data_IF_389474556772
#
_entry.id   IF_389474556772
#
_cell.length_a   1.000
_cell.length_b   1.000
_cell.length_c   1.000
_cell.angle_alpha   90.00
_cell.angle_beta   90.00
_cell.angle_gamma   90.00
#
_symmetry.space_group_name_H-M   'P 1'
#
loop_
_entity.id
_entity.type
_entity.pdbx_description
1 polymer ?
#
# COMPACT_ATOMS: atom_id res chain seq x y z
N UNK A 1 -34.39 12.88 -7.10
CA UNK A 1 -33.31 11.50 -7.37
C UNK A 1 -32.09 12.66 -6.45
N UNK A 2 -31.44 11.28 -5.72
CA UNK A 2 -30.39 11.86 -5.14
C UNK A 2 -29.16 12.42 -5.59
N UNK A 3 -28.06 13.37 -5.53
CA UNK A 3 -26.99 12.77 -6.03
C UNK A 3 -25.77 11.72 -5.16
N UNK A 4 -25.45 11.21 -6.19
CA UNK A 4 -23.70 10.15 -5.88
C UNK A 4 -23.35 10.19 -4.06
N UNK A 5 -23.15 11.53 -3.95
CA UNK A 5 -22.49 12.45 -2.70
C UNK A 5 -23.64 12.27 -1.66
N UNK A 6 -24.88 12.53 -2.07
CA UNK A 6 -25.77 12.08 -0.53
C UNK A 6 -26.18 11.18 -0.46
N UNK A 7 -26.32 10.05 -1.32
CA UNK A 7 -26.12 8.65 -0.95
C UNK A 7 -25.00 8.05 -0.68
N UNK A 8 -23.56 8.22 -0.40
CA UNK A 8 -22.37 8.13 0.24
C UNK A 8 -22.53 8.36 1.36
N UNK A 9 -22.61 9.82 1.89
CA UNK A 9 -22.87 10.51 2.99
C UNK A 9 -24.11 10.07 3.48
N UNK A 10 -24.86 9.57 3.19
CA UNK A 10 -26.02 9.05 4.15
C UNK A 10 -25.16 7.32 4.52
N UNK A 11 -24.70 6.63 4.10
CA UNK A 11 -24.01 5.24 3.84
C UNK A 11 -23.05 5.63 5.17
N UNK A 12 -22.11 6.69 5.12
CA UNK A 12 -21.31 7.09 6.03
C UNK A 12 -22.04 7.03 7.51
N UNK A 13 -23.63 8.05 7.49
CA UNK A 13 -23.70 8.36 8.24
C UNK A 13 -24.48 7.27 9.46
N UNK A 14 -24.92 6.36 8.63
CA UNK A 14 -25.56 4.97 8.67
C UNK A 14 -24.29 4.13 9.27
N UNK A 15 -23.44 3.97 8.82
CA UNK A 15 -22.02 3.27 9.61
C UNK A 15 -21.78 3.88 10.64
N UNK A 16 -21.41 5.28 10.67
CA UNK A 16 -21.06 6.19 11.91
C UNK A 16 -22.03 5.82 13.47
N UNK A 17 -23.39 6.09 12.85
CA UNK A 17 -24.56 5.63 13.92
C UNK A 17 -24.69 4.15 14.43
N UNK A 18 -24.09 3.26 13.55
CA UNK A 18 -24.03 1.60 14.12
C UNK A 18 -22.94 1.38 15.13
N UNK A 19 -21.65 2.10 14.58
CA UNK A 19 -20.88 1.57 15.30
C UNK A 19 -20.44 2.99 16.96
N UNK A 20 -21.34 4.22 16.91
CA UNK A 20 -21.90 5.09 17.97
C UNK A 20 -22.91 4.44 19.07
N UNK A 21 -23.57 3.70 18.34
CA UNK A 21 -24.52 2.79 19.13
C UNK A 21 -24.10 1.62 19.99
N UNK A 22 -23.19 0.86 18.79
CA UNK A 22 -22.10 -0.24 19.52
C UNK A 22 -21.42 0.46 20.53
N UNK A 23 -20.51 1.66 20.61
CA UNK A 23 -19.68 1.93 21.95
C UNK A 23 -20.22 2.30 22.67
N UNK A 24 -21.32 3.00 22.61
CA UNK A 24 -22.15 3.40 24.01
C UNK A 24 -22.85 2.34 24.85
N UNK A 25 -23.38 1.30 23.99
CA UNK A 25 -23.52 0.11 24.22
C UNK A 25 -22.48 -0.70 24.90
N UNK A 26 -21.59 -0.86 24.54
CA UNK A 26 -20.46 -2.41 24.55
C UNK A 26 -19.30 -1.71 25.75
N UNK A 27 -18.68 -0.29 25.37
CA UNK A 27 -18.13 0.36 26.19
C UNK A 27 -16.47 -0.47 25.54
N UNK A 28 -16.81 -0.80 24.82
CA UNK A 28 -15.48 -1.58 23.75
C UNK A 28 -14.43 -0.96 23.44
N UNK A 29 -13.23 -0.60 24.53
CA UNK A 29 -12.27 0.36 23.82
C UNK A 29 -11.29 -0.20 23.06
N UNK A 30 -11.18 -1.26 23.27
CA UNK A 30 -9.97 -2.12 22.27
C UNK A 30 -9.98 -2.22 20.39
N UNK A 31 -11.39 -1.91 20.46
CA UNK A 31 -12.26 -1.82 18.67
C UNK A 31 -11.63 -0.35 17.91
N UNK A 32 -10.96 -0.75 16.84
CA UNK A 32 -10.95 0.50 15.83
C UNK A 32 -11.36 0.39 14.52
N UNK A 33 -11.92 1.53 14.41
CA UNK A 33 -12.48 1.45 13.21
C UNK A 33 -12.49 2.77 12.08
N UNK A 34 -12.19 2.65 11.19
CA UNK A 34 -11.88 3.35 10.15
C UNK A 34 -12.80 3.78 8.95
N UNK A 35 -13.09 4.64 9.02
CA UNK A 35 -14.29 4.79 7.83
C UNK A 35 -13.71 5.97 6.87
N UNK A 36 -14.00 5.76 5.60
CA UNK A 36 -13.64 7.14 4.87
C UNK A 36 -15.38 8.02 4.65
N UNK A 37 -15.11 9.31 4.96
CA UNK A 37 -16.01 10.71 4.78
C UNK A 37 -15.84 11.05 3.18
N UNK A 38 -16.84 11.63 2.52
CA UNK A 38 -16.87 12.19 1.07
C UNK A 38 -16.04 13.58 1.29
N UNK A 39 -16.26 14.08 2.62
CA UNK A 39 -15.49 14.84 2.85
C UNK A 39 -14.03 15.00 1.97
N UNK A 40 -13.86 16.28 1.61
CA UNK A 40 -11.83 15.74 0.82
C UNK A 40 -10.89 16.30 1.98
N UNK A 41 -10.21 14.86 2.28
CA UNK A 41 -9.05 14.98 2.74
C UNK A 41 -8.27 16.24 2.94
N UNK A 42 -7.93 16.66 3.72
CA UNK A 42 -7.28 18.56 4.04
C UNK A 42 -5.45 17.57 3.98
N UNK A 43 -5.16 16.73 3.25
CA UNK A 43 -3.32 16.34 2.59
C UNK A 43 -3.78 16.15 1.50
N UNK A 44 -4.32 14.74 0.82
CA UNK A 44 -3.96 14.77 -0.44
C UNK A 44 -5.83 13.88 -0.82
N UNK A 45 -5.87 15.02 -2.16
CA UNK A 45 -7.24 14.84 -2.79
C UNK A 45 -7.59 14.10 -3.76
N UNK A 46 -5.91 13.62 -4.40
CA UNK A 46 -6.18 12.86 -5.84
C UNK A 46 -4.28 12.40 -5.47
N UNK A 47 -4.31 11.30 -5.98
CA UNK A 47 -2.64 10.88 -6.75
C UNK A 47 -2.45 11.90 -7.37
N UNK A 48 -1.23 12.36 -6.90
CA UNK A 48 0.07 13.59 -7.42
C UNK A 48 0.87 13.54 -8.17
N UNK A 49 1.49 13.54 -9.22
CA UNK A 49 2.20 13.42 -10.47
C UNK A 49 3.08 14.65 -10.78
N UNK A 50 4.95 14.65 -10.20
CA UNK A 50 5.36 15.21 -10.48
C UNK A 50 6.53 14.80 -11.90
N UNK A 51 5.80 16.13 -12.49
CA UNK A 51 5.52 15.59 -14.19
C UNK A 51 5.50 14.70 -14.86
N UNK A 52 4.65 14.86 -16.35
CA UNK A 52 3.89 13.38 -16.73
C UNK A 52 5.20 12.98 -17.85
N UNK A 53 4.93 11.35 -17.26
CA UNK A 53 5.42 10.42 -18.17
C UNK A 53 5.89 9.22 -17.55
N UNK A 54 6.96 8.43 -18.15
CA UNK A 54 7.78 7.48 -17.50
C UNK A 54 8.55 7.94 -16.36
N UNK A 55 8.98 9.15 -16.65
CA UNK A 55 10.73 9.81 -15.51
C UNK A 55 9.46 10.33 -14.42
N UNK A 56 8.41 10.70 -14.08
CA UNK A 56 7.74 11.00 -12.88
C UNK A 56 7.75 10.60 -11.50
N UNK A 57 7.99 11.24 -10.85
CA UNK A 57 7.78 10.56 -8.88
C UNK A 57 5.96 10.95 -8.92
N UNK A 58 5.69 9.88 -8.30
CA UNK A 58 4.04 10.13 -7.94
C UNK A 58 3.76 9.77 -6.49
N UNK A 59 3.03 10.40 -6.15
CA UNK A 59 2.64 10.25 -4.60
C UNK A 59 0.98 9.76 -4.92
N UNK A 60 0.75 7.99 -4.58
CA UNK A 60 -0.10 7.60 -4.50
C UNK A 60 -1.58 8.06 -3.50
N UNK A 61 -2.67 8.09 -3.48
CA UNK A 61 -3.30 8.14 -2.49
C UNK A 61 -4.41 6.90 -2.65
N UNK A 62 -4.18 6.21 -1.62
CA UNK A 62 -5.09 4.95 -1.33
C UNK A 62 -6.51 5.15 -0.75
N UNK A 63 -6.50 6.85 -0.17
CA UNK A 63 -8.07 7.31 0.18
C UNK A 63 -9.03 8.00 -1.00
N UNK A 64 -8.59 7.97 -2.29
CA UNK A 64 -9.26 8.72 -3.63
C UNK A 64 -9.62 9.85 -2.58
N UNK A 65 -8.73 10.68 -2.14
CA UNK A 65 -9.39 12.02 -1.92
C UNK A 65 -10.18 12.60 -0.65
N UNK A 66 -10.52 11.24 -0.43
CA UNK A 66 -11.89 11.02 0.76
C UNK A 66 -11.06 10.99 2.20
N UNK A 67 -11.48 11.68 3.55
CA UNK A 67 -11.05 11.78 4.13
C UNK A 67 -11.27 10.65 5.48
N UNK A 68 -10.36 10.23 5.84
CA UNK A 68 -10.26 8.93 6.76
C UNK A 68 -10.84 9.56 8.34
N UNK A 69 -11.55 8.71 8.99
CA UNK A 69 -12.25 8.90 10.34
C UNK A 69 -11.80 8.06 10.96
N UNK A 70 -11.04 8.09 12.34
CA UNK A 70 -10.76 7.03 13.41
C UNK A 70 -11.90 6.80 13.88
N UNK A 71 -12.50 5.51 14.61
CA UNK A 71 -14.18 5.76 15.44
C UNK A 71 -13.51 4.25 16.12
N UNK A 72 -13.17 5.00 17.83
CA UNK A 72 -12.83 4.25 18.93
C UNK A 72 -14.07 4.48 19.25
N UNK A 73 -13.98 4.03 20.83
CA UNK A 73 -14.70 4.36 22.12
C UNK A 73 -14.16 6.18 22.23
N UNK A 74 -13.11 6.27 22.67
CA UNK A 74 -12.61 7.54 22.67
C UNK A 74 -13.35 8.68 22.13
N UNK A 75 -12.86 8.22 20.74
CA UNK A 75 -13.57 8.92 19.79
C UNK A 75 -14.61 9.74 19.67
N UNK A 76 -15.58 8.27 19.72
CA UNK A 76 -16.90 8.31 19.64
C UNK A 76 -17.83 8.73 20.57
N UNK A 77 -17.59 8.24 21.79
CA UNK A 77 -18.57 8.48 23.16
C UNK A 77 -17.73 9.75 23.51
N UNK A 78 -16.27 9.69 24.03
CA UNK A 78 -16.08 10.93 25.06
C UNK A 78 -15.59 11.54 23.91
N UNK A 79 -15.63 12.13 22.51
CA UNK A 79 -15.28 13.25 21.59
C UNK A 79 -13.69 13.28 21.73
N UNK A 80 -13.35 12.74 21.94
CA UNK A 80 -11.26 12.97 21.88
C UNK A 80 -10.90 13.08 20.96
N UNK A 81 -10.20 13.99 20.06
CA UNK A 81 -9.36 13.98 19.05
C UNK A 81 -8.35 13.65 18.68
N UNK A 82 -8.18 12.74 17.21
CA UNK A 82 -6.77 12.04 17.04
C UNK A 82 -6.27 13.01 15.98
N UNK A 83 -4.23 13.10 16.14
CA UNK A 83 -4.35 14.03 15.09
C UNK A 83 -3.79 13.03 14.12
N UNK A 84 -4.44 13.00 12.56
CA UNK A 84 -4.07 13.05 11.25
C UNK A 84 -2.49 13.37 11.08
N UNK A 85 -1.50 12.59 10.82
CA UNK A 85 -0.25 13.08 9.80
C UNK A 85 0.04 12.30 8.59
N UNK A 86 0.09 13.13 7.60
CA UNK A 86 0.58 12.40 6.56
C UNK A 86 1.86 12.07 6.87
N UNK A 87 2.23 10.82 6.07
CA UNK A 87 3.53 9.84 5.89
C UNK A 87 3.62 9.77 4.11
N UNK A 88 4.56 10.19 3.57
CA UNK A 88 5.17 9.55 2.22
C UNK A 88 5.78 8.44 2.46
N UNK A 89 5.28 7.24 1.61
CA UNK A 89 6.01 5.93 2.03
C UNK A 89 6.93 6.01 0.93
N UNK A 90 8.79 5.45 0.73
CA UNK A 90 9.61 5.88 -0.16
C UNK A 90 9.89 4.63 -0.49
N UNK A 91 9.48 3.81 -2.15
CA UNK A 91 10.52 3.42 -2.40
C UNK A 91 11.46 3.12 -3.02
N UNK A 92 12.42 1.98 -3.35
CA UNK A 92 13.65 1.94 -3.65
C UNK A 92 14.14 2.96 -4.96
N UNK A 93 12.85 3.31 -5.58
CA UNK A 93 13.35 3.84 -6.49
C UNK A 93 13.18 5.27 -6.22
N UNK A 94 12.47 5.76 -5.79
CA UNK A 94 12.22 7.45 -5.10
C UNK A 94 13.92 7.38 -4.51
N UNK A 95 13.99 6.76 -3.69
CA UNK A 95 15.55 6.61 -2.68
C UNK A 95 16.80 6.81 -3.56
N UNK A 96 16.16 6.15 -5.04
CA UNK A 96 17.62 6.37 -5.76
C UNK A 96 17.64 7.27 -6.64
N UNK A 97 16.61 7.92 -6.96
CA UNK A 97 16.43 9.43 -7.55
C UNK A 97 16.56 10.34 -6.20
N UNK A 98 16.30 10.48 -5.03
CA UNK A 98 16.57 11.58 -4.10
C UNK A 98 18.96 11.48 -3.87
N UNK A 99 19.06 9.84 -3.76
CA UNK A 99 20.47 9.89 -4.11
C UNK A 99 21.01 10.35 -4.60
N UNK A 100 20.61 10.52 -6.03
CA UNK A 100 21.21 11.00 -7.36
C UNK A 100 20.78 13.00 -7.56
N UNK A 101 20.02 13.04 -6.79
CA UNK A 101 19.56 14.78 -6.67
C UNK A 101 21.02 15.58 -5.54
N UNK A 102 20.86 15.13 -4.63
CA UNK A 102 21.89 15.44 -3.64
C UNK A 102 23.10 15.26 -4.18
N UNK A 103 23.62 14.27 -4.72
CA UNK A 103 24.67 14.73 -5.41
C UNK A 103 24.76 15.28 -6.19
N UNK A 104 23.94 15.68 -7.41
CA UNK A 104 23.93 17.05 -8.09
C UNK A 104 22.63 17.57 -8.64
N UNK A 105 22.43 18.52 -7.50
CA UNK A 105 21.84 19.56 -7.57
C UNK A 105 21.14 20.53 -7.98
N UNK A 106 22.41 20.82 -9.16
CA UNK A 106 22.92 21.84 -10.33
C UNK A 106 22.04 20.88 -11.21
N UNK A 107 22.06 20.20 -11.75
CA UNK A 107 21.40 19.52 -12.43
C UNK A 107 20.16 19.53 -13.58
N UNK A 108 20.15 20.30 -14.69
CA UNK A 108 18.72 20.47 -15.05
C UNK A 108 17.96 19.39 -15.62
N UNK A 109 18.67 18.00 -15.83
CA UNK A 109 17.62 17.15 -16.16
C UNK A 109 16.10 17.09 -15.42
N UNK A 110 15.29 16.17 -16.47
CA UNK A 110 13.66 15.97 -16.39
C UNK A 110 13.74 14.95 -14.98
N UNK A 111 14.35 14.79 -14.60
CA UNK A 111 14.64 13.53 -13.31
C UNK A 111 14.85 14.37 -11.90
N UNK A 112 16.03 15.52 -12.18
CA UNK A 112 16.41 16.24 -11.43
C UNK A 112 15.13 17.30 -10.98
N UNK A 113 14.12 17.67 -11.96
CA UNK A 113 13.20 19.11 -11.94
C UNK A 113 12.38 18.16 -11.42
N UNK A 114 11.82 16.53 -11.96
CA UNK A 114 10.71 16.07 -11.26
C UNK A 114 11.11 15.53 -9.35
N UNK A 115 12.55 15.18 -8.66
CA UNK A 115 12.83 14.96 -8.05
C UNK A 115 12.25 16.78 -6.89
N UNK A 116 12.66 17.49 -7.39
CA UNK A 116 12.87 19.02 -7.09
C UNK A 116 11.57 19.18 -6.51
N UNK A 117 10.56 19.34 -7.33
CA UNK A 117 9.10 19.34 -7.91
C UNK A 117 8.30 18.46 -6.50
N UNK A 118 8.77 17.31 -5.91
CA UNK A 118 8.36 16.59 -5.02
C UNK A 118 8.82 16.94 -3.53
N UNK A 119 10.52 17.30 -3.32
CA UNK A 119 10.86 17.82 -2.40
C UNK A 119 9.85 19.32 -2.18
N UNK A 120 9.75 19.94 -2.79
CA UNK A 120 9.64 21.55 -2.84
C UNK A 120 7.31 21.03 -2.32
N UNK A 121 7.02 20.00 -2.73
CA UNK A 121 5.47 19.78 -2.87
C UNK A 121 5.43 19.48 -0.87
N UNK A 122 6.45 18.11 -0.52
CA UNK A 122 6.37 17.70 0.70
C UNK A 122 6.82 18.17 1.44
N UNK A 123 8.25 19.56 1.33
CA UNK A 123 8.40 20.44 2.21
C UNK A 123 7.43 22.04 2.68
N UNK A 124 6.37 22.33 1.50
CA UNK A 124 5.72 23.27 1.86
C UNK A 124 4.81 22.84 2.44
N UNK A 125 3.98 21.37 2.48
CA UNK A 125 3.57 20.85 3.25
C UNK A 125 3.56 20.51 4.46
N UNK A 126 4.68 20.66 4.48
CA UNK A 126 4.86 19.71 6.07
C UNK A 126 4.70 18.16 6.13
N UNK A 127 5.08 17.67 5.43
CA UNK A 127 4.53 16.00 5.45
C UNK A 127 5.93 15.38 5.66
N UNK A 128 5.70 14.52 6.83
CA UNK A 128 6.97 13.53 6.74
C UNK A 128 6.87 12.70 5.79
N UNK A 129 7.94 11.76 5.68
CA UNK A 129 8.46 10.78 4.94
C UNK A 129 9.36 9.67 5.39
N UNK A 130 8.87 8.41 5.14
CA UNK A 130 9.33 7.25 6.05
C UNK A 130 10.05 6.31 4.53
N UNK A 131 11.21 5.45 5.33
CA UNK A 131 11.72 4.60 4.80
C UNK A 131 11.07 3.10 5.27
N UNK A 132 10.20 2.96 5.52
CA UNK A 132 9.34 2.04 5.74
C UNK A 132 8.63 0.80 4.65
N UNK A 133 9.00 1.24 3.52
CA UNK A 133 8.64 0.76 2.36
C UNK A 133 9.74 0.30 1.73
N UNK A 134 11.05 1.03 1.37
CA UNK A 134 12.57 0.83 1.27
C UNK A 134 12.77 -0.53 1.98
N UNK A 135 12.46 -0.54 3.03
CA UNK A 135 13.43 -1.45 3.84
C UNK A 135 12.33 -2.64 4.18
N UNK A 136 11.03 -2.73 3.97
CA UNK A 136 10.11 -3.70 3.97
C UNK A 136 10.58 -4.47 2.32
N UNK A 137 10.39 -3.60 1.28
CA UNK A 137 10.48 -4.39 -0.27
C UNK A 137 11.92 -5.01 -0.02
N UNK A 138 13.21 -3.90 0.73
CA UNK A 138 14.83 -4.79 0.56
C UNK A 138 14.92 -5.98 1.20
N UNK A 139 14.17 -6.44 2.55
CA UNK A 139 13.98 -7.29 3.12
C UNK A 139 13.46 -8.48 2.49
N UNK A 140 12.00 -8.12 1.56
CA UNK A 140 11.48 -9.06 1.09
C UNK A 140 12.31 -9.81 -0.25
N UNK A 141 12.84 -8.79 -0.90
CA UNK A 141 13.64 -9.11 -1.89
C UNK A 141 15.10 -9.56 -2.47
N UNK A 142 16.02 -9.08 -1.00
CA UNK A 142 17.40 -9.41 -0.51
C UNK A 142 17.31 -9.71 0.83
N UNK A 143 17.21 -9.70 1.31
CA UNK A 143 16.93 -10.56 2.88
C UNK A 143 17.90 -9.22 3.87
N UNK A 144 17.70 -9.56 5.21
CA UNK A 144 18.02 -8.84 6.17
C UNK A 144 19.64 -8.40 6.22
N UNK A 145 20.43 -8.93 5.95
CA UNK A 145 21.58 -9.08 5.61
C UNK A 145 22.13 -8.06 5.11
N UNK A 146 21.50 -8.01 3.59
CA UNK A 146 22.04 -7.59 2.23
C UNK A 146 21.71 -6.30 2.56
N UNK A 147 19.96 -6.03 3.12
CA UNK A 147 19.41 -5.11 3.66
C UNK A 147 19.79 -3.75 4.93
N UNK A 148 20.78 -4.58 5.41
CA UNK A 148 21.41 -3.72 6.63
C UNK A 148 22.71 -2.84 5.98
N UNK A 149 23.40 -3.78 5.02
CA UNK A 149 24.52 -3.32 4.24
C UNK A 149 24.12 -1.87 3.67
N UNK A 150 23.30 -2.37 2.76
CA UNK A 150 22.44 -1.00 1.71
C UNK A 150 21.77 -0.11 2.32
N UNK A 151 20.65 -0.36 3.26
CA UNK A 151 19.99 0.56 3.79
C UNK A 151 20.53 2.05 4.82
N UNK A 152 21.88 2.07 5.06
CA UNK A 152 22.71 2.60 5.44
C UNK A 152 22.57 4.02 4.55
N UNK A 153 22.77 3.55 3.30
CA UNK A 153 22.61 4.42 2.20
C UNK A 153 21.27 5.45 2.37
N UNK A 154 20.63 4.53 2.36
CA UNK A 154 19.21 5.40 2.10
C UNK A 154 18.75 6.23 3.38
N UNK A 155 19.25 5.35 4.99
CA UNK A 155 18.66 6.75 6.05
C UNK A 155 19.64 7.76 5.98
N UNK A 156 20.89 7.27 5.22
CA UNK A 156 21.61 9.04 5.25
C UNK A 156 20.85 9.89 4.22
N UNK A 157 20.27 9.67 3.09
CA UNK A 157 19.95 10.24 2.35
C UNK A 157 18.68 11.03 3.03
N UNK A 158 17.68 10.28 3.75
CA UNK A 158 16.67 10.89 4.23
C UNK A 158 17.31 11.50 5.58
N UNK A 159 18.28 11.23 6.25
CA UNK A 159 18.77 12.18 7.31
C UNK A 159 19.09 13.13 6.83
N UNK A 160 20.19 13.51 5.93
CA UNK A 160 20.15 14.54 5.17
C UNK A 160 18.82 15.84 5.18
N UNK A 161 17.99 15.11 4.28
CA UNK A 161 16.71 15.42 3.91
C UNK A 161 15.72 16.57 4.99
N UNK A 162 15.96 15.67 5.96
CA UNK A 162 15.28 15.39 7.54
C UNK A 162 15.85 16.94 8.48
N UNK A 163 16.96 16.96 7.96
CA UNK A 163 17.82 18.07 8.54
C UNK A 163 18.11 19.36 7.66
N UNK A 164 17.36 19.31 6.44
CA UNK A 164 17.50 20.01 5.66
C UNK A 164 17.16 21.56 6.29
N UNK A 165 17.26 22.80 5.69
CA UNK A 165 17.22 24.06 6.06
C UNK A 165 15.88 24.06 4.86
N UNK A 166 14.83 24.05 5.17
CA UNK A 166 13.32 24.29 4.66
C UNK A 166 13.52 25.29 3.95
N UNK A 167 13.62 26.63 4.36
CA UNK A 167 13.56 27.81 4.49
C UNK A 167 14.54 28.55 3.00
N UNK A 168 16.23 28.01 3.29
CA UNK A 168 16.75 27.98 1.88
C UNK A 168 16.36 27.11 1.26
N UNK A 169 16.14 25.68 1.12
CA UNK A 169 15.02 24.57 0.35
C UNK A 169 14.28 25.72 -0.48
N UNK A 170 13.44 25.81 0.48
CA UNK A 170 12.25 26.76 -0.59
C UNK A 170 12.67 28.21 -1.53
N UNK A 171 14.13 28.65 -0.95
CA UNK A 171 14.13 30.10 -1.83
C UNK A 171 15.05 29.79 -3.21
N UNK A 172 15.76 29.01 -3.20
CA UNK A 172 16.84 28.48 -4.03
C UNK A 172 16.83 26.82 -3.80
N UNK A 173 16.14 26.01 -3.61
CA UNK A 173 16.58 24.82 -3.96
C UNK A 173 17.79 24.20 -3.63
N UNK A 174 18.89 24.37 -2.55
CA UNK A 174 20.15 24.05 -2.11
C UNK A 174 19.65 23.16 -1.03
N UNK A 175 19.98 22.45 -0.52
CA UNK A 175 19.81 21.55 0.42
C UNK A 175 21.15 21.02 1.14
N UNK A 176 21.16 22.10 2.63
CA UNK A 176 21.79 23.01 3.40
C UNK A 176 21.44 22.44 5.20
N UNK A 177 22.35 21.85 5.84
CA UNK A 177 21.58 21.07 6.89
C UNK A 177 21.79 22.50 7.83
N UNK A 178 20.04 22.11 8.59
CA UNK A 178 19.62 23.32 9.85
C UNK A 178 20.52 22.61 10.86
N UNK A 179 21.35 23.32 11.67
CA UNK A 179 21.95 22.79 12.99
C UNK A 179 20.96 22.80 13.93
N UNK A 180 20.18 23.31 14.29
CA UNK A 180 19.03 22.56 15.20
C UNK A 180 18.27 21.63 14.89
N UNK A 181 17.93 21.14 13.95
CA UNK A 181 17.44 19.87 13.33
C UNK A 181 18.56 18.65 13.71
N UNK A 182 19.70 19.14 13.13
CA UNK A 182 21.18 18.43 13.25
C UNK A 182 21.35 18.07 15.26
N UNK A 183 21.01 18.50 15.88
CA UNK A 183 20.88 18.51 17.21
C UNK A 183 19.59 17.96 17.69
N UNK A 184 18.60 18.04 17.19
CA UNK A 184 17.22 17.32 17.42
C UNK A 184 17.57 15.33 17.61
N UNK A 185 18.19 15.10 15.89
CA UNK A 185 18.51 13.41 15.71
C UNK A 185 19.38 13.25 16.49
N UNK A 186 21.09 14.19 17.02
CA UNK A 186 21.76 13.75 17.67
C UNK A 186 20.94 13.39 19.10
N UNK A 187 20.66 14.40 19.78
CA UNK A 187 20.04 13.92 20.88
C UNK A 187 18.70 12.53 21.28
N UNK A 188 18.00 12.24 20.03
CA UNK A 188 16.88 11.43 19.68
C UNK A 188 18.25 9.68 19.62
N UNK A 189 19.06 10.08 19.08
CA UNK A 189 19.95 8.98 18.94
C UNK A 189 20.85 8.91 20.18
N UNK A 190 21.16 9.87 21.02
CA UNK A 190 22.30 9.92 22.02
C UNK A 190 23.56 10.18 21.56
N UNK A 191 23.89 10.67 20.91
CA UNK A 191 24.84 11.21 20.31
C UNK A 191 25.58 12.75 21.08
N UNK A 192 26.63 12.92 21.59
CA UNK A 192 27.33 13.97 21.88
C UNK A 192 27.89 15.16 21.28
N UNK A 193 28.00 14.61 19.77
CA UNK A 193 28.58 15.80 19.28
C UNK A 193 27.93 15.40 17.66
N UNK A 194 27.82 16.89 16.45
CA UNK A 194 27.40 16.61 15.21
C UNK A 194 28.66 17.21 14.35
N UNK A 195 29.45 16.30 13.98
CA UNK A 195 30.95 16.34 13.53
C UNK A 195 30.74 15.17 12.14
N UNK A 196 32.21 15.64 11.75
CA UNK A 196 31.73 14.65 10.07
C UNK A 196 31.98 13.32 10.43
N UNK A 197 31.17 12.45 10.92
CA UNK A 197 30.35 10.91 11.15
C UNK A 197 29.37 11.34 11.04
N UNK A 198 28.39 12.16 11.85
CA UNK A 198 27.26 12.40 12.32
C UNK A 198 26.19 11.56 11.19
N UNK A 199 26.24 11.60 10.16
CA UNK A 199 25.12 11.18 8.95
C UNK A 199 25.60 10.04 8.93
N UNK A 200 26.32 9.28 9.53
CA UNK A 200 26.61 7.81 8.93
C UNK A 200 26.14 7.04 10.48
N UNK A 201 26.78 7.50 11.48
CA UNK A 201 26.36 7.25 12.78
C UNK A 201 24.79 7.16 13.45
N UNK A 202 24.11 8.22 12.65
CA UNK A 202 23.05 8.26 12.75
C UNK A 202 22.07 7.40 12.16
N UNK A 203 22.60 7.41 10.85
CA UNK A 203 21.94 6.44 9.58
C UNK A 203 22.15 5.24 10.17
N UNK A 204 23.32 4.62 10.54
CA UNK A 204 23.41 3.23 11.26
C UNK A 204 22.54 2.63 11.98
N UNK A 205 22.27 4.09 13.29
CA UNK A 205 21.08 3.81 14.19
C UNK A 205 19.80 3.55 13.94
N UNK A 206 19.66 4.45 12.40
CA UNK A 206 17.92 4.09 11.67
C UNK A 206 18.03 3.09 11.52
N UNK A 207 19.08 2.71 10.44
CA UNK A 207 18.91 1.03 9.82
C UNK A 207 19.08 0.27 10.85
N UNK A 208 19.67 -0.04 12.19
CA UNK A 208 19.23 -0.79 13.19
C UNK A 208 18.01 -0.74 13.76
N UNK A 209 17.26 0.43 13.92
CA UNK A 209 16.21 0.38 14.82
C UNK A 209 14.63 0.06 13.74
N UNK A 210 15.42 0.10 12.34
CA UNK A 210 13.99 -0.09 11.50
C UNK A 210 14.20 -1.80 11.28
N UNK A 211 15.62 -2.43 11.40
CA UNK A 211 15.77 -3.77 11.53
C UNK A 211 15.49 -4.74 12.52
N UNK A 212 15.00 -4.08 13.74
CA UNK A 212 14.69 -4.73 15.25
C UNK A 212 13.77 -5.90 15.28
N UNK A 213 12.75 -5.96 13.95
CA UNK A 213 11.98 -6.72 13.96
C UNK A 213 11.83 -7.48 12.63
N UNK A 214 13.00 -7.25 11.69
CA UNK A 214 12.92 -7.49 10.68
C UNK A 214 12.88 -8.98 10.18
N UNK A 215 13.32 -10.16 10.92
CA UNK A 215 13.03 -11.51 10.62
C UNK A 215 10.96 -11.87 10.77
N UNK A 216 10.54 -10.87 11.44
CA UNK A 216 8.82 -11.36 11.97
C UNK A 216 8.48 -10.73 10.78
N UNK A 217 9.02 -9.26 10.76
CA UNK A 217 8.28 -8.58 9.36
C UNK A 217 8.52 -9.55 8.14
N UNK A 218 9.71 -10.14 7.76
CA UNK A 218 9.83 -10.98 6.67
C UNK A 218 8.80 -11.99 6.33
N UNK A 219 8.89 -12.85 7.35
CA UNK A 219 8.19 -13.85 7.74
C UNK A 219 6.24 -12.94 7.01
N UNK A 220 5.94 -12.70 7.74
CA UNK A 220 5.06 -12.21 7.46
C UNK A 220 4.65 -11.53 6.40
N UNK A 221 5.19 -10.65 5.91
CA UNK A 221 5.61 -10.43 4.46
C UNK A 221 5.43 -11.53 3.36
N UNK A 222 6.41 -12.20 3.50
CA UNK A 222 6.54 -13.43 2.11
C UNK A 222 5.33 -14.35 2.38
N UNK A 223 4.77 -15.35 4.01
CA UNK A 223 3.59 -15.29 3.89
C UNK A 223 2.70 -14.43 2.73
N UNK A 224 1.83 -12.97 2.83
CA UNK A 224 1.08 -12.17 2.47
C UNK A 224 1.53 -12.36 0.40
N UNK A 225 3.30 -12.29 0.30
CA UNK A 225 3.45 -12.39 -0.83
C UNK A 225 3.09 -13.53 -1.64
N UNK A 226 3.21 -14.69 -0.69
CA UNK A 226 2.95 -16.28 -1.38
C UNK A 226 1.72 -16.28 -1.98
N UNK A 227 0.77 -15.83 -0.88
CA UNK A 227 -0.49 -15.86 -0.78
C UNK A 227 -0.61 -15.11 -2.07
N UNK A 228 -0.40 -14.46 -2.22
CA UNK A 228 -0.78 -13.40 -3.61
C UNK A 228 -0.60 -13.50 -4.67
N UNK A 229 0.70 -14.51 -4.92
CA UNK A 229 0.99 -14.98 -5.95
C UNK A 229 0.37 -16.59 -6.03
N UNK A 230 0.13 -16.46 -4.97
CA UNK A 230 -0.87 -18.23 -5.69
C UNK A 230 -1.96 -17.55 -6.28
N UNK A 231 -2.92 -16.24 -5.84
CA UNK A 231 -3.44 -15.91 -6.79
C UNK A 231 -3.83 -15.51 -8.20
N UNK A 232 -2.10 -14.97 -8.04
CA UNK A 232 -1.92 -14.12 -9.73
C UNK A 232 -2.02 -15.56 -10.80
N UNK A 233 -1.16 -16.47 -9.80
CA UNK A 233 -0.87 -17.96 -10.53
C UNK A 233 -2.47 -18.63 -11.23
N UNK A 234 -3.57 -18.41 -10.22
CA UNK A 234 -4.76 -18.76 -10.54
C UNK A 234 -5.79 -17.82 -11.57
N UNK A 235 -5.05 -16.88 -11.37
CA UNK A 235 -5.81 -15.59 -12.38
C UNK A 235 -5.13 -16.14 -13.76
N UNK A 236 -4.22 -16.40 -13.73
CA UNK A 236 -3.56 -16.47 -15.27
C UNK A 236 -3.80 -18.07 -16.05
N UNK A 237 -4.08 -19.25 -15.02
CA UNK A 237 -4.80 -20.40 -15.08
C UNK A 237 -5.91 -19.99 -15.85
N UNK A 238 -6.65 -19.69 -15.16
CA UNK A 238 -8.26 -19.09 -15.43
C UNK A 238 -8.13 -18.57 -16.93
N UNK A 239 -7.29 -17.56 -17.11
CA UNK A 239 -7.46 -17.01 -18.39
C UNK A 239 -6.89 -17.63 -19.48
N UNK A 240 -5.75 -18.68 -19.50
CA UNK A 240 -5.15 -19.27 -20.07
C UNK A 240 -5.90 -20.62 -20.49
N UNK A 241 -6.45 -21.17 -20.03
CA UNK A 241 -7.18 -22.49 -20.03
C UNK A 241 -8.46 -22.34 -20.52
N UNK A 242 -9.45 -21.69 -20.17
CA UNK A 242 -10.76 -21.36 -20.43
C UNK A 242 -11.05 -20.08 -21.34
N UNK A 243 -12.40 -20.33 -22.13
CA UNK A 243 -12.54 -19.11 -23.24
C UNK A 243 -13.95 -18.59 -22.13
N UNK A 244 -14.16 -18.33 -21.39
CA UNK A 244 -15.21 -17.66 -20.25
C UNK A 244 -15.39 -16.55 -20.20
N UNK A 245 -16.38 -15.99 -19.92
CA UNK A 245 -16.71 -14.43 -19.64
C UNK A 245 -16.29 -13.84 -18.03
N UNK A 246 -15.92 -12.69 -18.37
CA UNK A 246 -15.46 -12.08 -17.37
C UNK A 246 -15.78 -13.03 -15.46
N UNK A 247 -17.35 -12.62 -15.69
CA UNK A 247 -18.02 -13.05 -14.50
C UNK A 247 -18.11 -14.02 -14.25
N UNK A 248 -17.97 -15.23 -15.54
CA UNK A 248 -17.59 -16.11 -14.90
C UNK A 248 -16.10 -16.50 -14.37
N UNK A 249 -15.00 -15.64 -15.15
CA UNK A 249 -13.89 -16.24 -14.87
C UNK A 249 -13.09 -15.35 -13.43
N UNK A 250 -14.40 -14.82 -12.76
CA UNK A 250 -14.14 -14.02 -11.23
C UNK A 250 -15.07 -14.95 -10.67
N UNK A 251 -15.85 -16.07 -10.85
CA UNK A 251 -16.79 -16.51 -9.72
C UNK A 251 -15.84 -18.09 -9.74
N UNK A 252 -14.83 -18.62 -11.12
CA UNK A 252 -14.32 -19.31 -10.42
C UNK A 252 -13.09 -19.19 -9.81
N UNK A 253 -12.62 -17.70 -9.59
CA UNK A 253 -11.57 -16.87 -9.08
C UNK A 253 -11.74 -16.75 -7.20
N UNK A 254 -13.49 -16.31 -7.43
CA UNK A 254 -13.79 -16.27 -6.24
C UNK A 254 -14.01 -17.94 -5.07
N UNK A 255 -14.37 -18.80 -6.12
CA UNK A 255 -14.55 -20.35 -5.47
C UNK A 255 -13.14 -20.87 -4.98
N UNK A 256 -12.56 -20.72 -6.08
CA UNK A 256 -11.11 -21.31 -6.11
C UNK A 256 -10.84 -20.41 -4.52
N UNK A 257 -10.89 -19.16 -4.10
CA UNK A 257 -10.36 -18.87 -3.05
C UNK A 257 -11.67 -19.25 -2.03
N UNK A 258 -12.32 -19.29 -1.74
CA UNK A 258 -13.11 -19.85 -0.74
C UNK A 258 -12.87 -21.25 -0.37
N UNK A 259 -12.47 -21.88 -1.51
CA UNK A 259 -12.28 -23.11 -1.16
C UNK A 259 -10.87 -23.75 -0.53
N UNK A 260 -9.93 -22.57 -0.95
CA UNK A 260 -8.21 -22.73 -0.56
C UNK A 260 -7.74 -21.94 0.30
N UNK A 261 -8.66 -20.90 0.87
CA UNK A 261 -8.33 -20.03 1.79
C UNK A 261 -9.08 -19.74 3.11
N UNK A 262 -10.14 -20.32 2.62
CA UNK A 262 -11.25 -19.48 3.09
C UNK A 262 -11.74 -17.85 3.50
N UNK A 263 -10.83 -17.05 2.77
CA UNK A 263 -11.02 -15.49 2.66
C UNK A 263 -10.11 -15.02 1.11
N UNK A 264 -11.31 -13.89 0.76
CA UNK A 264 -10.59 -13.30 -0.41
C UNK A 264 -10.13 -12.15 0.21
N UNK A 265 -9.08 -11.46 -0.62
CA UNK A 265 -8.82 -10.84 -0.07
C UNK A 265 -8.98 -9.48 -1.11
N UNK A 266 -9.56 -8.52 -1.13
CA UNK A 266 -10.50 -7.09 -1.87
C UNK A 266 -9.54 -6.25 -3.03
N UNK A 267 -7.83 -6.48 -3.24
CA UNK A 267 -7.12 -6.35 -3.89
C UNK A 267 -6.71 -6.89 -4.93
N UNK A 268 -7.07 -8.73 -4.92
CA UNK A 268 -6.54 -9.37 -5.30
C UNK A 268 -7.77 -9.76 -6.45
N UNK A 269 -9.20 -10.10 -5.84
CA UNK A 269 -10.27 -9.51 -6.59
C UNK A 269 -9.86 -8.51 -7.24
N UNK A 270 -9.98 -7.29 -7.48
CA UNK A 270 -9.80 -6.01 -7.98
C UNK A 270 -9.23 -6.30 -9.11
N UNK A 271 -7.70 -6.80 -9.12
CA UNK A 271 -6.87 -7.07 -9.94
C UNK A 271 -7.14 -8.07 -11.11
N UNK A 272 -7.71 -9.00 -10.39
CA UNK A 272 -8.13 -10.09 -11.49
C UNK A 272 -9.77 -9.26 -12.31
N UNK A 273 -10.44 -8.69 -11.67
CA UNK A 273 -11.09 -8.02 -12.72
C UNK A 273 -10.70 -6.86 -13.39
N UNK A 274 -9.80 -5.74 -13.53
CA UNK A 274 -8.77 -5.41 -14.37
C UNK A 274 -8.30 -6.55 -14.97
N UNK A 275 -7.61 -7.53 -14.85
CA UNK A 275 -6.87 -8.57 -15.71
C UNK A 275 -7.75 -9.29 -16.52
N UNK A 276 -8.75 -9.30 -16.18
CA UNK A 276 -9.84 -10.39 -17.30
C UNK A 276 -10.42 -9.58 -18.41
N UNK A 277 -10.55 -7.98 -17.89
CA UNK A 277 -11.09 -6.99 -18.86
C UNK A 277 -10.14 -6.19 -19.98
N UNK A 278 -8.25 -6.80 -19.50
CA UNK A 278 -7.62 -6.39 -20.47
C UNK A 278 -7.26 -5.22 -20.15
N UNK A 279 -7.92 -4.86 -18.92
CA UNK A 279 -7.13 -3.19 -18.59
C UNK A 279 -6.02 -3.04 -17.65
N UNK A 280 -5.27 -4.19 -17.23
CA UNK A 280 -4.03 -3.85 -16.11
C UNK A 280 -3.07 -3.99 -17.13
N UNK A 281 -1.91 -3.37 -16.86
CA UNK A 281 -0.93 -3.25 -18.09
C UNK A 281 0.07 -4.45 -17.64
N UNK A 282 0.36 -5.11 -18.64
CA UNK A 282 1.09 -6.43 -19.35
C UNK A 282 2.27 -6.23 -18.63
N UNK A 283 3.07 -5.95 -18.24
CA UNK A 283 4.24 -6.06 -17.36
C UNK A 283 4.29 -6.55 -15.88
N UNK A 284 2.56 -6.50 -15.36
CA UNK A 284 2.39 -7.27 -13.74
C UNK A 284 1.72 -8.69 -14.07
N UNK A 285 0.85 -8.55 -14.90
CA UNK A 285 0.50 -10.08 -15.05
C UNK A 285 0.53 -10.20 -16.77
N UNK A 286 1.09 -11.15 -17.10
CA UNK A 286 1.32 -11.95 -18.34
C UNK A 286 -0.15 -11.91 -19.37
N UNK A 287 -0.68 -11.54 -19.97
CA UNK A 287 -1.94 -12.06 -20.79
C UNK A 287 -1.52 -13.52 -21.77
N UNK A 288 -0.01 -13.03 -22.37
CA UNK A 288 -0.18 -14.20 -23.26
C UNK A 288 1.24 -15.09 -22.64
N UNK A 289 1.06 -16.12 -21.94
CA UNK A 289 1.69 -16.83 -21.55
C UNK A 289 2.34 -17.90 -22.09
N UNK A 290 2.02 -18.15 -23.20
CA UNK A 290 2.29 -19.14 -24.96
C UNK A 290 3.81 -18.14 -25.08
N UNK A 291 3.95 -16.82 -24.99
CA UNK A 291 4.81 -16.14 -25.71
C UNK A 291 5.94 -16.35 -24.20
N UNK A 292 6.44 -16.31 -23.45
CA UNK A 292 6.99 -15.87 -22.37
C UNK A 292 7.60 -17.84 -21.91
N UNK A 293 8.60 -17.54 -21.21
CA UNK A 293 9.07 -18.72 -20.58
C UNK A 293 7.98 -19.04 -19.16
N UNK A 294 8.39 -20.15 -19.11
CA UNK A 294 7.57 -20.51 -17.67
C UNK A 294 8.30 -19.42 -16.32
N UNK A 295 9.71 -19.50 -16.40
CA UNK A 295 10.69 -18.83 -15.61
C UNK A 295 10.09 -17.50 -15.42
N UNK A 296 9.89 -16.88 -16.53
CA UNK A 296 10.01 -15.48 -16.73
C UNK A 296 8.40 -15.01 -16.17
N UNK A 297 7.33 -15.73 -16.56
CA UNK A 297 6.03 -15.84 -16.02
C UNK A 297 6.33 -15.59 -14.03
N UNK A 298 6.80 -16.82 -13.80
CA UNK A 298 6.73 -17.16 -12.17
C UNK A 298 7.69 -15.90 -11.69
N UNK A 299 8.54 -15.32 -12.43
CA UNK A 299 9.73 -14.04 -11.73
C UNK A 299 8.40 -12.96 -11.98
N UNK A 300 7.94 -12.83 -13.04
CA UNK A 300 6.83 -11.35 -12.96
C UNK A 300 5.53 -11.20 -12.26
N UNK A 301 5.53 -12.80 -12.01
CA UNK A 301 3.92 -12.82 -10.93
C UNK A 301 4.86 -12.79 -9.25
N UNK A 302 6.01 -13.23 -8.88
CA UNK A 302 6.65 -13.21 -7.42
C UNK A 302 6.89 -11.25 -7.51
N UNK A 303 7.27 -10.79 -8.72
CA UNK A 303 7.44 -9.11 -8.62
C UNK A 303 5.80 -8.99 -8.01
N UNK A 304 5.13 -9.06 -8.87
CA UNK A 304 3.80 -8.40 -9.05
C UNK A 304 3.38 -8.73 -7.47
N UNK A 305 3.64 -9.79 -7.07
CA UNK A 305 3.01 -10.26 -5.61
C UNK A 305 3.77 -9.38 -4.59
N UNK A 306 4.82 -8.96 -4.39
CA UNK A 306 5.63 -8.32 -3.65
C UNK A 306 5.25 -6.73 -3.86
N UNK A 307 5.00 -6.32 -5.34
CA UNK A 307 4.37 -4.89 -4.91
C UNK A 307 3.17 -4.94 -4.84
N UNK A 308 1.99 -5.50 -4.43
CA UNK A 308 1.14 -5.49 -4.04
C UNK A 308 1.03 -5.78 -2.25
N UNK A 309 2.00 -6.66 -2.18
CA UNK A 309 2.31 -6.37 -0.52
C UNK A 309 2.43 -5.36 0.18
N UNK A 310 3.47 -4.54 -0.56
CA UNK A 310 3.78 -2.90 -0.31
C UNK A 310 2.98 -2.00 -0.26
N UNK A 311 2.31 -1.90 -1.51
CA UNK A 311 0.87 -1.41 -1.40
C UNK A 311 -0.16 -1.30 -0.86
N UNK A 312 -0.16 -2.57 0.16
CA UNK A 312 -0.83 -2.46 1.55
C UNK A 312 -0.17 -2.01 2.73
N UNK A 313 0.79 -1.22 2.50
CA UNK A 313 1.46 -0.70 4.07
C UNK A 313 0.10 0.59 4.51
N UNK A 314 -0.13 1.17 3.19
CA UNK A 314 -1.16 2.31 4.25
C UNK A 314 -1.85 1.69 5.18
N UNK A 315 -2.79 0.28 4.89
CA UNK A 315 -3.56 0.25 5.52
C UNK A 315 -2.48 -0.47 6.75
N UNK A 316 -1.40 -1.06 7.14
CA UNK A 316 -0.65 -1.44 8.28
C UNK A 316 -0.86 -0.12 9.11
N UNK A 317 -0.70 1.10 8.48
CA UNK A 317 -0.03 2.12 9.20
C UNK A 317 -1.39 3.15 9.74
N UNK A 318 -2.56 2.77 9.11
CA UNK A 318 -4.09 3.02 10.01
C UNK A 318 -4.21 2.43 11.49
N UNK A 319 -3.33 0.93 11.97
CA UNK A 319 -3.33 0.94 12.94
C UNK A 319 -1.75 0.44 13.92
N UNK A 320 -0.72 1.00 13.08
CA UNK A 320 -0.27 1.07 14.13
C UNK A 320 0.03 2.72 14.63
N UNK A 321 -0.83 3.38 14.62
CA UNK A 321 -0.89 4.65 14.86
C UNK A 321 -1.39 4.56 17.13
N UNK A 322 -0.94 5.23 17.99
CA UNK A 322 -1.58 4.87 19.11
C UNK A 322 -2.46 6.60 19.38
N UNK A 323 -3.39 6.32 20.32
CA UNK A 323 -5.02 6.95 20.20
C UNK A 323 -4.41 8.31 20.41
N UNK A 324 -3.11 9.07 20.57
CA UNK A 324 -3.53 10.23 19.92
C UNK A 324 -3.30 10.91 19.09
N UNK A 325 -2.33 10.24 17.64
CA UNK A 325 -2.06 10.50 16.64
C UNK A 325 -1.82 9.06 15.46
N UNK A 326 -2.09 9.16 14.82
CA UNK A 326 -2.05 8.17 13.44
C UNK A 326 -1.06 8.80 12.20
N UNK A 327 -0.83 7.74 11.77
CA UNK A 327 -0.08 8.12 10.56
C UNK A 327 -1.24 7.93 9.22
N UNK A 328 -1.21 8.66 8.49
CA UNK A 328 -1.62 8.46 6.90
C UNK A 328 -0.23 7.82 6.31
N UNK A 329 -0.49 6.87 5.98
CA UNK A 329 0.36 5.94 4.91
C UNK A 329 0.27 6.64 2.61
N UNK A 330 1.15 7.13 2.53
CA UNK A 330 1.01 7.63 0.94
C UNK A 330 2.00 6.82 0.37
N UNK A 331 2.22 6.06 -0.19
CA UNK A 331 3.07 5.28 -1.44
C UNK A 331 3.31 6.66 -2.12
N UNK A 332 4.79 6.14 -2.20
CA UNK A 332 5.35 7.45 -3.41
C UNK A 332 6.42 6.32 -4.35
N UNK A 333 6.46 6.57 -5.09
CA UNK A 333 6.82 5.73 -6.56
C UNK A 333 7.17 6.74 -7.55
N UNK A 334 8.47 5.93 -8.66
CA UNK A 334 8.89 6.29 -9.95
C UNK A 334 8.31 5.18 -10.52
N UNK A 335 8.03 4.13 -10.31
CA UNK A 335 7.74 3.49 -11.55
C UNK A 335 5.99 3.44 -11.92
N UNK A 336 5.82 3.13 -13.14
CA UNK A 336 4.70 3.73 -13.72
C UNK A 336 3.39 2.85 -13.63
N UNK A 337 4.28 1.75 -13.53
CA UNK A 337 3.59 0.44 -13.38
C UNK A 337 2.86 0.35 -11.99
N UNK A 338 3.40 0.51 -10.60
CA UNK A 338 2.92 0.56 -9.66
C UNK A 338 1.98 2.06 -9.31
N UNK A 339 2.23 3.13 -9.93
CA UNK A 339 1.31 4.34 -10.00
C UNK A 339 0.22 3.51 -10.69
N UNK A 340 0.12 3.24 -11.55
CA UNK A 340 -1.57 2.84 -12.22
C UNK A 340 -2.20 1.97 -11.44
N UNK A 341 -1.27 0.64 -10.86
CA UNK A 341 -2.25 -0.13 -10.21
C UNK A 341 -2.73 0.61 -8.82
N UNK A 342 -2.10 1.57 -8.07
CA UNK A 342 -2.31 2.25 -6.57
C UNK A 342 -3.38 3.34 -6.72
N UNK A 343 -3.65 3.21 -8.15
CA UNK A 343 -4.81 4.13 -8.64
C UNK A 343 -6.40 3.69 -8.87
N UNK A 344 -6.10 2.44 -9.20
CA UNK A 344 -7.17 1.51 -9.68
C UNK A 344 -8.31 0.52 -8.05
N UNK A 345 -7.35 1.00 -7.12
CA UNK A 345 -7.55 0.47 -5.74
C UNK A 345 -7.87 1.96 -4.66
N UNK A 346 -9.18 1.73 -4.20
CA UNK A 346 -8.94 2.70 -2.92
C UNK A 346 -9.27 1.55 -1.27
N UNK A 347 -8.53 2.10 -0.48
CA UNK A 347 -9.57 1.91 0.65
C UNK A 347 -10.60 2.41 0.84
N UNK A 348 -11.89 1.39 1.56
CA UNK A 348 -12.98 2.04 1.90
C UNK A 348 -13.38 1.84 3.41
N UNK A 349 -12.96 0.97 4.01
CA UNK A 349 -12.83 1.05 5.56
C UNK A 349 -11.97 -0.47 6.07
N UNK A 350 -11.45 -0.02 7.13
CA UNK A 350 -10.48 -0.77 7.86
C UNK A 350 -10.93 -1.07 9.27
N UNK A 351 -11.24 -2.25 9.37
CA UNK A 351 -11.84 -2.62 10.97
C UNK A 351 -10.60 -3.25 11.71
N UNK A 352 -10.50 -3.11 12.93
CA UNK A 352 -9.74 -4.12 14.13
C UNK A 352 -10.66 -4.48 15.25
N UNK A 353 -10.57 -5.63 15.63
CA UNK A 353 -11.22 -5.84 16.61
C UNK A 353 -10.13 -6.78 17.95
N UNK A 354 -10.00 -6.10 18.80
CA UNK A 354 -9.21 -7.00 20.26
C UNK A 354 -8.08 -7.08 19.28
N UNK A 355 -6.76 -6.21 19.06
CA UNK A 355 -6.06 -6.51 18.11
C UNK A 355 -5.73 -7.18 17.13
N UNK A 356 -6.98 -7.99 16.68
CA UNK A 356 -7.32 -8.60 15.00
C UNK A 356 -7.70 -7.72 14.14
N UNK A 357 -6.89 -7.51 13.32
CA UNK A 357 -6.99 -7.11 11.80
C UNK A 357 -7.95 -7.42 11.19
N UNK A 358 -8.58 -6.81 10.76
CA UNK A 358 -10.09 -7.02 9.87
C UNK A 358 -9.29 -6.87 8.19
N UNK A 359 -9.57 -7.29 7.56
CA UNK A 359 -9.16 -7.04 6.44
C UNK A 359 -9.70 -6.36 6.00
N UNK A 360 -8.90 -4.98 5.30
CA UNK A 360 -9.15 -3.82 4.92
C UNK A 360 -10.80 -4.09 3.72
N UNK A 361 -11.93 -3.36 3.53
CA UNK A 361 -12.96 -3.11 2.65
C UNK A 361 -11.92 -2.39 1.42
N UNK A 362 -11.83 -3.07 0.30
CA UNK A 362 -10.99 -2.38 -1.07
C UNK A 362 -12.54 -1.95 -2.05
N UNK A 363 -12.56 -0.86 -2.01
CA UNK A 363 -12.95 -0.37 -3.60
C UNK A 363 -12.29 0.33 -4.96
N UNK A 364 -13.05 -0.73 -5.90
CA UNK A 364 -12.12 -0.50 -6.96
C UNK A 364 -12.42 0.87 -7.75
N UNK A 365 -12.19 1.35 -8.37
CA UNK A 365 -12.32 2.71 -9.81
C UNK A 365 -13.38 2.06 -10.68
N UNK A 366 -14.62 1.73 -10.94
CA UNK A 366 -15.75 1.15 -11.33
C UNK A 366 -15.78 1.82 -12.77
N UNK A 367 -15.84 3.55 -12.48
CA UNK A 367 -16.07 3.93 -13.94
C UNK A 367 -14.97 3.12 -15.29
N UNK A 368 -13.51 3.47 -15.15
CA UNK A 368 -12.96 2.50 -16.26
C UNK A 368 -13.41 0.92 -16.58
N UNK A 369 -13.93 0.40 -15.37
CA UNK A 369 -14.38 -0.97 -15.83
C UNK A 369 -16.05 -0.79 -16.51
N UNK A 370 -16.83 0.05 -16.12
CA UNK A 370 -18.24 -0.16 -16.62
C UNK A 370 -17.92 0.45 -18.41
N UNK A 371 -16.94 1.54 -18.19
CA UNK A 371 -16.96 2.02 -20.26
C UNK A 371 -16.54 0.60 -20.75
N UNK A 372 -16.00 -0.15 -20.46
CA UNK A 372 -15.65 -1.27 -21.04
C UNK A 372 -16.29 -2.53 -21.06
N UNK A 373 -17.23 -2.75 -19.74
CA UNK A 373 -17.74 -4.21 -19.76
C UNK A 373 -19.41 -3.98 -19.85
N UNK A 374 -19.95 -2.92 -19.75
CA UNK A 374 -21.12 -2.35 -19.44
C UNK A 374 -21.70 -2.66 -18.00
N UNK A 375 -23.14 -2.32 -18.23
CA UNK A 375 -23.60 -1.60 -16.52
C UNK A 375 -24.27 -3.40 -15.87
N UNK A 376 -24.45 -4.04 -16.76
CA UNK A 376 -25.32 -5.59 -16.36
C UNK A 376 -23.18 -6.17 -15.51
N UNK A 377 -22.43 -6.33 -16.29
CA UNK A 377 -21.46 -6.60 -15.70
C UNK A 377 -21.26 -6.27 -14.01
N UNK A 378 -20.77 -4.76 -14.63
CA UNK A 378 -20.55 -4.19 -12.96
C UNK A 378 -21.26 -4.48 -12.19
N UNK A 379 -22.60 -4.21 -12.13
CA UNK A 379 -23.78 -4.61 -10.63
C UNK A 379 -23.38 -6.30 -10.67
N UNK A 380 -23.20 -7.27 -11.99
CA UNK A 380 -22.49 -8.50 -10.78
C UNK A 380 -21.54 -8.38 -10.46
N UNK A 381 -20.56 -7.88 -10.81
CA UNK A 381 -18.76 -7.98 -9.89
C UNK A 381 -19.13 -7.34 -8.95
N UNK A 382 -20.15 -5.88 -8.51
CA UNK A 382 -20.55 -5.37 -7.35
C UNK A 382 -20.90 -6.48 -6.28
N UNK A 383 -22.06 -7.10 -6.84
CA UNK A 383 -22.68 -7.94 -5.80
C UNK A 383 -21.83 -9.41 -5.24
N UNK A 384 -20.73 -9.74 -6.53
CA UNK A 384 -19.66 -10.47 -6.11
C UNK A 384 -19.07 -10.37 -4.60
N UNK A 385 -18.78 -8.83 -5.28
CA UNK A 385 -17.86 -8.38 -3.92
C UNK A 385 -18.15 -8.03 -2.77
N UNK A 386 -19.11 -7.33 -2.78
CA UNK A 386 -20.59 -7.32 -1.16
C UNK A 386 -20.88 -8.80 -0.91
N UNK A 387 -21.02 -9.74 -1.91
CA UNK A 387 -20.97 -11.00 -0.58
C UNK A 387 -19.64 -11.46 -0.03
N UNK A 388 -18.68 -11.05 -0.60
CA UNK A 388 -17.68 -11.77 -0.33
C UNK A 388 -17.47 -11.01 0.44
N UNK A 389 -17.30 -9.58 1.12
CA UNK A 389 -17.05 -8.64 2.31
C UNK A 389 -17.95 -9.59 3.30
N UNK A 390 -19.37 -9.72 3.05
CA UNK A 390 -19.95 -10.09 4.15
C UNK A 390 -19.53 -10.98 4.43
N UNK A 391 -19.27 -12.37 3.87
CA UNK A 391 -18.80 -13.96 4.22
C UNK A 391 -17.26 -13.18 5.70
N UNK A 392 -16.54 -12.83 4.74
CA UNK A 392 -15.06 -11.74 5.32
C UNK A 392 -16.03 -11.52 6.61
N UNK A 393 -16.97 -10.18 7.20
CA UNK A 393 -17.04 -10.09 8.16
C UNK A 393 -17.66 -10.94 9.15
N UNK A 394 -18.48 -11.84 8.79
CA UNK A 394 -18.69 -13.08 9.54
C UNK A 394 -17.90 -13.55 9.91
N UNK A 395 -17.33 -14.30 9.26
CA UNK A 395 -16.13 -15.45 9.82
C UNK A 395 -15.02 -14.90 10.57
N UNK A 396 -14.92 -13.64 10.73
CA UNK A 396 -14.28 -13.04 11.74
C UNK A 396 -14.70 -12.35 12.99
N UNK A 397 -15.94 -12.44 12.80
CA UNK A 397 -16.83 -12.13 14.41
C UNK A 397 -16.78 -13.23 15.00
N UNK A 398 -16.85 -14.40 13.86
CA UNK A 398 -16.82 -15.99 14.66
C UNK A 398 -15.48 -16.47 15.05
N UNK A 399 -14.54 -15.74 14.72
CA UNK A 399 -12.91 -16.08 15.09
C UNK A 399 -12.77 -17.32 14.52
N UNK A 400 -13.04 -17.97 13.59
CA UNK A 400 -13.02 -19.45 12.90
C UNK A 400 -11.62 -19.51 11.77
N UNK A 401 -10.44 -18.51 11.90
CA UNK A 401 -9.49 -18.56 11.53
C UNK A 401 -8.67 -19.31 11.72
N UNK A 402 -8.68 -20.91 11.02
CA UNK A 402 -7.48 -21.45 11.01
C UNK A 402 -6.45 -20.93 9.58
N UNK A 403 -5.86 -20.62 9.20
CA UNK A 403 -5.08 -20.02 8.01
C UNK A 403 -4.68 -21.17 7.47
N UNK A 404 -4.61 -21.09 6.07
CA UNK A 404 -3.28 -22.05 5.24
C UNK A 404 -1.99 -22.35 6.06
N UNK A 405 -1.81 -22.67 6.51
CA UNK A 405 -0.84 -22.77 6.86
C UNK A 405 0.60 -22.74 6.09
N UNK A 406 2.01 -22.25 5.89
CA UNK A 406 3.03 -21.83 5.21
C UNK A 406 3.23 -23.39 4.32
N UNK A 407 3.05 -24.65 4.58
CA UNK A 407 3.08 -25.48 4.18
C UNK A 407 2.49 -26.41 3.02
N UNK A 408 1.10 -26.14 3.45
CA UNK A 408 0.05 -26.06 2.83
C UNK A 408 0.07 -24.95 1.86
N UNK A 409 0.63 -23.87 1.79
CA UNK A 409 0.54 -23.02 0.86
C UNK A 409 1.70 -22.72 -0.17
N UNK A 410 2.78 -23.59 0.27
CA UNK A 410 3.86 -24.04 -0.59
C UNK A 410 3.47 -25.34 -1.80
N UNK A 411 2.67 -26.06 -0.87
CA UNK A 411 2.79 -27.06 -1.99
C UNK A 411 1.46 -26.74 -2.88
N UNK A 412 0.72 -25.93 -2.37
CA UNK A 412 -0.28 -25.40 -3.76
C UNK A 412 0.51 -24.49 -4.65
N UNK A 413 1.06 -23.64 -4.29
CA UNK A 413 1.97 -22.74 -5.09
C UNK A 413 2.54 -24.41 -6.00
N UNK A 414 3.48 -24.82 -5.54
CA UNK A 414 4.07 -26.27 -6.55
C UNK A 414 3.16 -26.66 -7.70
N UNK A 415 1.76 -27.00 -7.26
CA UNK A 415 0.78 -27.68 -7.77
C UNK A 415 0.64 -26.29 -8.70
N UNK A 416 -0.22 -25.30 -8.69
CA UNK A 416 -0.72 -24.53 -10.01
C UNK A 416 0.75 -24.03 -10.49
N UNK A 417 1.63 -23.62 -10.31
CA UNK A 417 3.11 -23.75 -11.22
C UNK A 417 2.91 -24.61 -12.22
N UNK A 418 3.21 -26.22 -11.92
CA UNK A 418 3.07 -27.07 -12.68
C UNK A 418 1.72 -27.32 -13.62
N UNK A 419 0.22 -26.50 -13.05
CA UNK A 419 -0.66 -26.46 -14.01
C UNK A 419 -0.71 -25.12 -14.67
N UNK A 420 0.47 -24.10 -14.61
CA UNK A 420 0.54 -23.08 -15.59
C UNK A 420 1.65 -23.39 -16.63
N UNK A 421 2.65 -24.50 -16.40
CA UNK A 421 3.73 -24.83 -17.32
C UNK A 421 3.54 -25.01 -18.67
N UNK A 422 2.77 -25.53 -18.67
CA UNK A 422 2.12 -25.85 -20.08
C UNK A 422 1.31 -24.92 -21.00
N UNK A 423 1.76 -24.05 -20.41
CA UNK A 423 0.46 -22.56 -21.28
C UNK A 423 2.04 -21.73 -21.62
N UNK A 424 3.00 -22.36 -20.74
CA UNK A 424 4.54 -21.01 -21.21
C UNK A 424 4.83 -21.63 -22.79
N UNK A 425 5.59 -20.81 -23.30
CA UNK A 425 6.50 -21.18 -24.31
C UNK A 425 7.85 -22.00 -24.38
N UNK A 426 8.20 -23.15 -24.65
CA UNK A 426 9.39 -24.32 -24.25
C UNK A 426 10.63 -22.99 -23.89
#
# INVERSE_FOLDING_TARGET
MYTCDEIEKRIFLAQYRLWHQHFESTEDRKTKVWLLSTEKSPFISSTYDFNSGSIGISIIDPFNGRRPWLLTYDTTVRGDNVGLYPTVLLDSQVINRLDAYLKNQNSNSHESNSTRQFLRFVVERNYDYNLAFYYMESVLTSGIEITKRIGKKAANVILQLHTMDQEVFLQNGRIIPDRKRCRVYAKRYGLNSIDCNFYNEIATLMTNQMLENAEKIRENLRFIADYTYTILLKIVLINSSQNLAITEKMQELCSFVENQFDLLLGREHAIAAYYFSKQLPSKFIPFKVKDISFEEVCRRLDSTARDFCLLRLPETLLFAGNEQATRLGFPCSAENAIRKIGRLITIKNAISLSDNYLPTEIEIDIETLQQELGEEVIETLQNQQQRLNNIRLQAQVEQKRIPISHEQLQELIAELEKQVQPFCKE
#
